data_IF_425349321841
#
_entry.id   IF_425349321841
#
_cell.length_a   1.000
_cell.length_b   1.000
_cell.length_c   1.000
_cell.angle_alpha   90.00
_cell.angle_beta   90.00
_cell.angle_gamma   90.00
#
_symmetry.space_group_name_H-M   'P 1'
#
loop_
_entity.id
_entity.type
_entity.pdbx_description
1 polymer ?
#
# COMPACT_ATOMS: atom_id res chain seq x y z
N UNK A 1 -5.99 -25.31 -17.32
CA UNK A 1 -4.86 -24.79 -16.87
C UNK A 1 -5.15 -23.43 -16.28
N UNK A 2 -4.58 -23.01 -14.91
CA UNK A 2 -5.35 -21.86 -14.46
C UNK A 2 -4.91 -20.31 -14.27
N UNK A 3 -5.54 -19.55 -14.19
CA UNK A 3 -5.45 -18.12 -13.63
C UNK A 3 -4.86 -18.25 -12.31
N UNK A 4 -3.69 -18.02 -11.40
CA UNK A 4 -3.51 -17.81 -10.23
C UNK A 4 -3.95 -16.23 -9.57
N UNK A 5 -4.04 -15.97 -8.67
CA UNK A 5 -4.37 -14.73 -8.12
C UNK A 5 -3.86 -15.10 -6.57
N UNK A 6 -2.85 -14.34 -6.71
CA UNK A 6 -1.79 -14.13 -4.91
C UNK A 6 -3.04 -13.24 -3.97
N UNK A 7 -3.01 -13.64 -2.83
CA UNK A 7 -3.76 -13.15 -2.06
C UNK A 7 -2.70 -12.55 -1.00
N UNK A 8 -2.40 -11.07 -1.10
CA UNK A 8 -1.50 -11.05 -0.53
C UNK A 8 -1.88 -10.00 1.20
N UNK A 9 -3.42 -9.72 0.90
CA UNK A 9 -4.27 -8.49 1.78
C UNK A 9 -4.55 -9.41 3.44
N UNK A 10 -5.09 -9.00 4.32
CA UNK A 10 -6.21 -9.27 5.57
C UNK A 10 -7.49 -9.68 4.60
N UNK A 11 -7.78 -8.62 4.53
CA UNK A 11 -9.71 -8.91 3.69
C UNK A 11 -9.32 -9.85 2.73
N UNK A 12 -10.71 -10.49 2.31
CA UNK A 12 -10.89 -11.26 1.50
C UNK A 12 -11.12 -10.16 -0.14
N UNK A 13 -10.72 -11.55 -0.66
CA UNK A 13 -10.35 -10.79 -2.13
C UNK A 13 -11.87 -10.61 -2.48
N UNK A 14 -11.98 -9.95 -3.51
CA UNK A 14 -13.30 -9.26 -4.51
C UNK A 14 -14.35 -9.95 -4.87
N UNK A 15 -15.26 -10.27 -4.61
CA UNK A 15 -16.52 -11.01 -4.90
C UNK A 15 -16.11 -11.91 -6.13
N UNK A 16 -15.89 -10.87 -6.77
CA UNK A 16 -15.81 -11.52 -8.67
C UNK A 16 -14.86 -12.27 -8.44
N UNK A 17 -13.71 -12.12 -8.10
CA UNK A 17 -12.93 -13.01 -8.07
C UNK A 17 -12.67 -14.40 -7.13
N UNK A 18 -13.81 -14.56 -6.32
CA UNK A 18 -14.37 -15.40 -5.18
C UNK A 18 -14.69 -16.31 -6.22
N UNK A 19 -15.70 -15.93 -6.80
CA UNK A 19 -16.85 -16.17 -8.07
C UNK A 19 -16.17 -17.01 -9.03
N UNK A 20 -15.03 -16.34 -9.31
CA UNK A 20 -14.48 -16.99 -10.48
C UNK A 20 -13.40 -18.34 -9.85
N UNK A 21 -13.34 -18.57 -8.46
CA UNK A 21 -12.21 -19.66 -8.12
C UNK A 21 -13.18 -20.66 -7.74
N UNK A 22 -14.76 -20.10 -7.51
CA UNK A 22 -15.79 -21.15 -7.35
C UNK A 22 -16.01 -21.84 -8.71
N UNK A 23 -16.25 -21.22 -9.81
CA UNK A 23 -16.25 -21.61 -11.37
C UNK A 23 -14.71 -22.44 -11.65
N UNK A 24 -13.91 -22.46 -10.52
CA UNK A 24 -12.50 -23.05 -11.54
C UNK A 24 -12.10 -22.10 -12.68
N UNK A 25 -11.84 -21.01 -12.49
CA UNK A 25 -11.19 -19.85 -13.52
C UNK A 25 -10.08 -19.34 -12.47
N UNK A 26 -10.08 -19.28 -11.39
CA UNK A 26 -9.07 -18.65 -10.79
C UNK A 26 -8.37 -19.65 -9.45
N UNK A 27 -7.66 -19.73 -8.99
CA UNK A 27 -7.25 -20.38 -8.17
C UNK A 27 -6.34 -19.05 -7.23
N UNK A 28 -6.96 -18.98 -6.06
CA UNK A 28 -6.85 -17.98 -4.93
C UNK A 28 -5.58 -18.81 -3.97
N UNK A 29 -4.78 -18.36 -3.63
CA UNK A 29 -3.55 -18.57 -2.99
C UNK A 29 -2.38 -17.70 -2.31
N UNK A 30 -2.83 -17.50 -0.85
CA UNK A 30 -2.16 -17.09 0.47
C UNK A 30 -0.88 -16.60 -0.28
N UNK A 31 -0.14 -15.70 -0.05
CA UNK A 31 1.40 -15.08 -0.66
C UNK A 31 1.87 -15.29 0.42
N UNK A 32 2.17 -16.10 1.80
CA UNK A 32 2.84 -17.12 1.86
C UNK A 32 3.03 -18.50 2.26
N UNK A 33 1.71 -19.21 1.33
CA UNK A 33 2.10 -20.64 1.22
C UNK A 33 2.54 -20.37 -0.82
N UNK A 34 2.81 -19.29 -1.76
CA UNK A 34 3.43 -19.15 -2.72
C UNK A 34 4.78 -20.18 -2.60
N UNK A 35 4.41 -21.33 -3.58
CA UNK A 35 6.08 -21.65 -3.98
C UNK A 35 6.31 -21.72 -5.84
N UNK A 36 7.35 -22.38 -5.55
CA UNK A 36 7.42 -22.72 -7.61
C UNK A 36 6.85 -23.60 -8.04
N UNK A 37 6.20 -24.56 -7.06
CA UNK A 37 5.50 -25.52 -7.95
C UNK A 37 4.34 -25.07 -8.30
N UNK A 38 4.16 -24.60 -7.42
CA UNK A 38 2.37 -23.86 -7.89
C UNK A 38 2.71 -23.20 -8.37
N UNK A 39 3.38 -21.83 -8.50
CA UNK A 39 3.67 -20.72 -9.72
C UNK A 39 3.42 -21.36 -11.19
N UNK A 40 4.40 -22.14 -11.36
CA UNK A 40 4.36 -23.26 -12.52
C UNK A 40 3.61 -23.96 -13.32
N UNK A 41 2.58 -24.32 -11.92
CA UNK A 41 1.16 -25.27 -12.57
C UNK A 41 0.50 -24.04 -13.57
N UNK A 42 0.28 -23.24 -13.22
CA UNK A 42 -0.92 -21.93 -13.78
C UNK A 42 0.12 -21.28 -15.26
N UNK A 43 -1.01 -20.49 -15.51
CA UNK A 43 -0.54 -19.57 -16.98
C UNK A 43 -0.93 -18.42 -16.78
N UNK A 44 -1.43 -17.54 -15.98
CA UNK A 44 -1.70 -16.75 -15.63
C UNK A 44 -1.28 -16.43 -13.90
N UNK A 45 -1.01 -15.14 -13.62
CA UNK A 45 -0.86 -14.28 -12.47
C UNK A 45 -1.27 -13.40 -11.92
N UNK A 46 -1.99 -12.79 -11.16
CA UNK A 46 -2.55 -11.45 -10.53
C UNK A 46 -1.58 -11.43 -9.77
N UNK A 47 -1.27 -10.04 -9.54
CA UNK A 47 -0.98 -9.51 -8.37
C UNK A 47 -1.12 -7.80 -7.43
N UNK A 48 -1.71 -8.00 -6.78
CA UNK A 48 -2.61 -6.29 -6.25
C UNK A 48 -1.56 -5.59 -6.02
N UNK A 49 -1.84 -4.56 -5.45
CA UNK A 49 -1.31 -3.20 -4.94
C UNK A 49 -0.47 -3.50 -3.43
N UNK A 50 -0.91 -4.64 -2.71
CA UNK A 50 -0.37 -5.09 -1.50
C UNK A 50 0.60 -6.38 -1.25
N UNK A 51 1.16 -6.56 -2.74
CA UNK A 51 1.93 -7.36 -2.66
C UNK A 51 3.24 -7.60 -1.89
N UNK A 52 3.76 -8.26 -1.36
CA UNK A 52 5.01 -8.46 -0.38
C UNK A 52 6.22 -8.56 -1.74
N UNK A 53 6.66 -7.35 -2.21
CA UNK A 53 7.79 -7.63 -3.21
C UNK A 53 9.11 -7.76 -2.67
N UNK A 54 9.31 -7.97 -0.91
CA UNK A 54 10.13 -8.38 -0.76
C UNK A 54 10.45 -10.05 -0.55
N UNK A 55 9.46 -10.77 -0.21
CA UNK A 55 9.01 -11.96 -0.58
C UNK A 55 9.50 -12.42 -2.09
N UNK A 56 8.41 -11.65 -2.87
CA UNK A 56 8.98 -11.86 -4.15
C UNK A 56 9.99 -11.57 -4.74
N UNK A 57 11.17 -11.04 -4.32
CA UNK A 57 12.19 -10.91 -5.12
C UNK A 57 13.22 -12.38 -4.41
N UNK A 58 12.73 -12.80 -3.77
CA UNK A 58 12.89 -14.75 -3.59
C UNK A 58 12.18 -15.63 -4.38
N UNK A 59 11.74 -15.27 -5.29
CA UNK A 59 11.08 -15.89 -6.04
C UNK A 59 11.34 -15.52 -7.93
N UNK A 60 12.73 -14.71 -7.83
CA UNK A 60 12.76 -13.66 -9.07
C UNK A 60 12.94 -15.10 -9.77
N UNK A 61 13.91 -15.63 -10.22
CA UNK A 61 13.97 -16.85 -10.76
C UNK A 61 12.77 -17.69 -11.08
N UNK A 62 11.72 -17.73 -10.31
CA UNK A 62 10.59 -18.74 -10.47
C UNK A 62 9.47 -17.77 -11.56
N UNK A 63 9.83 -16.59 -11.49
CA UNK A 63 8.81 -15.63 -11.57
C UNK A 63 9.25 -15.29 -12.96
N UNK A 64 10.71 -15.33 -13.72
CA UNK A 64 11.75 -15.50 -14.67
C UNK A 64 10.99 -16.23 -15.81
N UNK A 65 11.10 -17.50 -14.98
CA UNK A 65 10.85 -18.71 -15.56
C UNK A 65 9.61 -19.42 -15.90
N UNK A 66 8.16 -18.82 -15.15
CA UNK A 66 6.63 -18.33 -15.57
C UNK A 66 6.54 -17.96 -17.20
N UNK A 67 7.42 -17.14 -16.88
CA UNK A 67 7.24 -15.52 -18.19
C UNK A 67 7.95 -16.45 -19.02
N UNK A 68 8.69 -16.72 -19.12
CA UNK A 68 10.02 -17.62 -20.28
C UNK A 68 8.98 -19.04 -20.87
N UNK A 69 8.30 -19.51 -20.01
CA UNK A 69 6.92 -20.58 -20.09
C UNK A 69 5.82 -19.72 -21.04
N UNK A 70 5.68 -18.77 -20.98
CA UNK A 70 4.86 -18.27 -22.03
C UNK A 70 3.29 -17.74 -20.94
N UNK A 71 3.47 -17.51 -19.41
CA UNK A 71 2.96 -16.88 -18.26
C UNK A 71 2.84 -15.93 -18.65
N UNK A 72 1.59 -14.97 -18.05
CA UNK A 72 1.14 -14.17 -18.07
C UNK A 72 1.23 -13.28 -16.67
N UNK A 73 1.68 -12.21 -16.35
CA UNK A 73 1.54 -11.66 -15.00
C UNK A 73 0.83 -9.82 -15.25
N UNK A 74 -0.38 -10.47 -14.34
CA UNK A 74 -1.28 -8.98 -14.72
C UNK A 74 -0.97 -8.01 -12.94
N UNK A 75 0.11 -7.30 -12.97
CA UNK A 75 0.16 -6.37 -11.52
C UNK A 75 -0.31 -5.10 -11.57
N UNK A 76 -0.49 -4.99 -10.23
CA UNK A 76 -0.93 -3.82 -9.76
C UNK A 76 -0.03 -3.37 -8.73
N UNK A 77 0.20 -1.95 -8.49
CA UNK A 77 1.01 -1.11 -7.79
C UNK A 77 2.12 -0.75 -8.36
N UNK A 78 2.78 0.18 -7.53
CA UNK A 78 4.04 0.80 -7.58
C UNK A 78 5.22 -0.46 -7.37
N UNK A 79 6.03 -0.43 -8.69
CA UNK A 79 7.05 -1.45 -8.82
C UNK A 79 8.14 -0.97 -8.20
N UNK A 80 8.55 -1.66 -6.61
CA UNK A 80 9.66 -0.87 -5.72
C UNK A 80 10.55 -1.78 -5.64
N UNK A 81 10.43 -2.89 -6.21
CA UNK A 81 11.49 -4.10 -6.53
C UNK A 81 11.44 -4.26 -8.43
N UNK A 82 13.14 -4.46 -8.79
CA UNK A 82 12.59 -4.92 -10.17
C UNK A 82 12.83 -6.40 -9.90
N UNK A 83 11.26 -7.24 -10.07
CA UNK A 83 11.34 -8.66 -9.96
C UNK A 83 11.53 -9.39 -10.71
N UNK A 84 12.10 -8.86 -12.02
CA UNK A 84 12.45 -9.65 -13.18
C UNK A 84 13.18 -8.76 -13.71
N UNK A 85 14.03 -9.34 -14.90
CA UNK A 85 15.22 -8.36 -15.57
C UNK A 85 14.64 -7.17 -16.87
N UNK A 86 14.47 -5.60 -17.03
CA UNK A 86 13.93 -4.99 -17.89
C UNK A 86 13.04 -4.45 -17.15
N UNK A 87 12.70 -4.44 -16.18
CA UNK A 87 11.47 -3.73 -15.30
C UNK A 87 12.48 -2.81 -13.97
N UNK A 88 11.59 -1.84 -14.20
CA UNK A 88 12.49 -1.05 -13.35
C UNK A 88 11.39 -0.20 -12.07
N UNK A 89 12.38 0.49 -11.42
CA UNK A 89 11.28 1.14 -10.11
C UNK A 89 10.23 1.99 -10.50
N UNK A 90 9.01 1.96 -9.56
CA UNK A 90 7.94 3.31 -9.91
C UNK A 90 9.13 4.41 -9.49
N UNK A 91 8.09 5.25 -10.55
CA UNK A 91 8.70 6.70 -10.15
C UNK A 91 7.02 7.81 -9.99
N UNK A 92 6.72 8.59 -9.18
CA UNK A 92 5.99 9.76 -9.20
C UNK A 92 6.06 10.75 -10.15
N UNK A 93 4.92 11.36 -10.30
CA UNK A 93 4.98 12.83 -11.17
C UNK A 93 4.99 13.66 -9.78
N UNK A 94 6.36 14.28 -10.35
CA UNK A 94 6.80 15.51 -9.35
C UNK A 94 5.49 16.45 -9.21
N UNK A 95 5.32 16.87 -7.61
CA UNK A 95 4.36 17.61 -7.13
C UNK A 95 2.41 17.83 -8.79
N UNK A 96 2.44 16.64 -8.40
CA UNK A 96 1.14 16.82 -9.29
C UNK A 96 0.03 17.94 -9.20
N UNK A 97 -0.36 18.23 -10.36
CA UNK A 97 -1.48 18.73 -10.16
C UNK A 97 -2.86 18.06 -10.77
N UNK A 98 -3.90 18.65 -10.23
CA UNK A 98 -5.31 17.44 -11.01
C UNK A 98 -5.02 17.51 -12.38
N UNK A 99 -4.96 18.10 -13.32
CA UNK A 99 -4.78 17.92 -14.62
C UNK A 99 -3.54 16.80 -15.01
N UNK A 100 -2.67 16.95 -14.32
CA UNK A 100 -1.54 16.22 -14.34
C UNK A 100 -2.02 14.27 -14.27
N UNK A 101 -3.47 14.29 -13.75
CA UNK A 101 -3.88 13.13 -13.36
C UNK A 101 -5.15 12.25 -14.13
N UNK A 102 -5.46 13.12 -15.31
CA UNK A 102 -6.23 12.94 -16.36
C UNK A 102 -6.10 11.87 -17.25
N UNK A 103 -6.84 10.94 -17.11
CA UNK A 103 -6.73 9.30 -17.80
C UNK A 103 -6.86 9.50 -19.77
N UNK A 104 -5.87 9.48 -20.44
CA UNK A 104 -5.75 9.37 -21.42
C UNK A 104 -5.50 7.92 -22.24
N UNK A 105 -6.40 7.68 -23.42
CA UNK A 105 -6.05 6.24 -24.12
C UNK A 105 -5.01 7.21 -25.04
N UNK A 106 -4.04 5.73 -24.72
CA UNK A 106 -2.64 6.17 -25.81
C UNK A 106 -2.61 4.36 -26.98
N UNK A 107 -3.12 3.81 -26.49
CA UNK A 107 -3.52 2.75 -27.72
C UNK A 107 -4.67 1.86 -26.70
N UNK A 108 -5.69 1.12 -27.81
CA UNK A 108 -6.86 0.30 -27.62
C UNK A 108 -6.56 -0.88 -26.46
N UNK A 109 -7.12 -1.47 -25.95
CA UNK A 109 -6.58 -2.39 -25.35
C UNK A 109 -7.95 -3.14 -24.65
N UNK A 110 -8.74 -4.63 -24.40
CA UNK A 110 -9.66 -5.08 -24.61
C UNK A 110 -10.15 -4.87 -22.99
N UNK A 111 -9.33 -4.80 -22.50
CA UNK A 111 -9.27 -4.29 -20.42
C UNK A 111 -10.09 -3.14 -20.56
N UNK A 112 -10.40 -1.94 -21.64
CA UNK A 112 -10.74 -1.09 -21.17
C UNK A 112 -11.87 -0.52 -22.67
N UNK A 113 -12.49 -1.87 -23.76
CA UNK A 113 -13.25 -1.64 -24.65
C UNK A 113 -14.34 -1.38 -24.08
N UNK A 114 -14.64 -0.25 -24.56
CA UNK A 114 -16.40 0.36 -24.34
C UNK A 114 -16.70 0.85 -22.70
N UNK A 115 -15.35 1.08 -22.07
CA UNK A 115 -15.34 2.03 -20.73
C UNK A 115 -14.95 3.24 -21.01
N UNK A 116 -15.51 4.31 -20.92
CA UNK A 116 -15.46 6.02 -20.74
C UNK A 116 -14.10 6.20 -19.47
N UNK A 117 -13.08 6.17 -19.87
CA UNK A 117 -11.90 6.09 -19.29
C UNK A 117 -12.61 7.39 -18.12
N UNK A 118 -13.08 8.12 -17.91
CA UNK A 118 -12.89 9.37 -16.82
C UNK A 118 -14.08 9.28 -15.93
N UNK A 119 -14.92 7.74 -15.95
CA UNK A 119 -15.57 7.10 -14.83
C UNK A 119 -14.33 5.55 -14.23
N UNK A 120 -13.30 5.83 -14.80
CA UNK A 120 -11.71 5.42 -13.68
C UNK A 120 -11.03 6.48 -13.28
N UNK A 121 -10.91 7.64 -14.01
CA UNK A 121 -10.13 8.59 -13.24
C UNK A 121 -10.39 9.22 -12.30
N UNK A 122 -11.69 9.59 -11.69
CA UNK A 122 -12.58 9.64 -10.87
C UNK A 122 -13.24 9.46 -9.70
N UNK A 123 -13.67 9.45 -8.46
CA UNK A 123 -14.39 8.62 -7.88
C UNK A 123 -15.00 10.02 -7.15
N UNK A 124 -16.51 10.68 -6.89
CA UNK A 124 -17.25 11.53 -6.59
C UNK A 124 -16.07 12.88 -6.99
N UNK A 125 -15.55 12.90 -8.11
CA UNK A 125 -14.76 14.03 -8.74
C UNK A 125 -13.70 14.26 -8.07
N UNK A 126 -13.04 13.30 -7.60
CA UNK A 126 -11.56 13.27 -6.82
C UNK A 126 -10.94 11.82 -7.56
N UNK A 127 -9.52 12.79 -8.27
CA UNK A 127 -8.58 11.87 -8.66
C UNK A 127 -7.50 11.51 -8.73
N UNK A 128 -6.90 10.72 -9.10
CA UNK A 128 -5.58 10.43 -8.55
C UNK A 128 -5.41 8.85 -7.66
N UNK A 129 -6.92 7.99 -8.06
CA UNK A 129 -7.16 6.53 -7.32
C UNK A 129 -6.27 6.03 -8.17
N UNK A 130 -6.40 5.76 -9.58
CA UNK A 130 -5.94 5.53 -10.74
C UNK A 130 -4.53 5.18 -10.75
N UNK A 131 -3.84 6.21 -10.77
CA UNK A 131 -2.01 6.83 -10.81
C UNK A 131 -1.66 7.58 -10.58
N UNK A 132 -0.36 8.16 -9.70
CA UNK A 132 0.45 8.93 -9.65
C UNK A 132 1.97 9.37 -10.29
N UNK A 133 1.86 8.42 -11.35
CA UNK A 133 3.06 7.88 -11.57
C UNK A 133 2.68 6.87 -12.77
N UNK A 134 4.56 6.01 -12.87
CA UNK A 134 4.43 5.22 -13.82
C UNK A 134 5.33 4.35 -13.30
N UNK A 135 5.29 2.57 -13.48
CA UNK A 135 6.14 1.66 -13.72
C UNK A 135 6.66 2.35 -14.81
N UNK A 136 8.27 2.68 -15.22
CA UNK A 136 8.79 2.96 -16.24
C UNK A 136 8.84 1.85 -17.25
N UNK A 137 8.00 1.78 -18.23
CA UNK A 137 7.69 0.40 -19.79
C UNK A 137 9.21 0.38 -19.94
N UNK A 138 9.58 -0.79 -20.34
CA UNK A 138 10.64 -1.56 -20.92
C UNK A 138 10.95 -0.99 -22.03
N UNK A 139 11.85 -1.27 -22.89
CA UNK A 139 11.79 -0.68 -24.49
C UNK A 139 11.20 -2.39 -24.85
N UNK A 140 10.21 -1.99 -25.97
CA UNK A 140 9.44 -2.08 -26.30
C UNK A 140 8.20 -2.50 -26.18
N UNK A 141 7.99 -1.80 -24.65
CA UNK A 141 6.53 -2.24 -24.17
C UNK A 141 5.53 -1.16 -24.72
N UNK A 142 4.07 -1.80 -24.79
CA UNK A 142 3.39 -0.86 -25.42
C UNK A 142 2.36 -0.05 -24.05
N UNK A 143 2.05 0.76 -24.28
CA UNK A 143 1.46 1.74 -23.22
C UNK A 143 -0.17 2.08 -23.66
N UNK A 144 -0.82 1.53 -22.53
CA UNK A 144 -1.91 1.90 -22.68
C UNK A 144 -2.56 3.27 -22.70
N UNK A 145 -2.44 2.96 -21.35
CA UNK A 145 -2.48 4.49 -20.71
C UNK A 145 -1.97 5.76 -20.35
N UNK A 146 -2.36 6.92 -20.40
CA UNK A 146 -1.22 7.76 -20.10
C UNK A 146 -1.98 8.82 -19.02
N UNK A 147 -0.99 9.62 -18.51
CA UNK A 147 -1.67 10.36 -17.12
C UNK A 147 -1.26 11.66 -17.79
N UNK A 148 -2.23 13.30 -17.76
CA UNK A 148 -2.14 14.67 -18.19
C UNK A 148 -1.85 14.76 -19.51
N UNK A 149 -1.29 15.48 -19.67
CA UNK A 149 -0.81 15.92 -21.27
C UNK A 149 0.58 15.59 -21.89
N UNK A 150 1.24 15.26 -20.72
CA UNK A 150 2.55 14.19 -21.40
C UNK A 150 2.47 12.76 -21.42
N UNK A 151 0.94 12.57 -21.26
CA UNK A 151 1.06 11.06 -20.92
C UNK A 151 1.96 9.86 -20.19
N UNK A 152 2.53 10.72 -19.39
CA UNK A 152 2.83 9.79 -18.02
C UNK A 152 2.41 7.96 -18.18
N UNK A 153 3.28 7.03 -18.66
CA UNK A 153 2.56 5.71 -19.37
C UNK A 153 2.20 5.47 -17.64
N UNK A 154 1.14 5.27 -17.13
CA UNK A 154 0.49 4.58 -15.58
C UNK A 154 -0.50 3.13 -16.18
N UNK A 155 -0.21 2.87 -17.36
CA UNK A 155 -0.52 1.06 -17.70
C UNK A 155 0.06 0.47 -19.07
N UNK A 156 0.81 -0.55 -19.40
CA UNK A 156 1.60 -0.77 -20.43
C UNK A 156 1.45 -1.97 -20.04
N UNK A 157 1.58 -2.43 -21.83
CA UNK A 157 1.96 -4.28 -21.60
C UNK A 157 3.48 -4.36 -22.67
N UNK A 158 3.87 -5.46 -21.50
CA UNK A 158 5.47 -5.93 -22.47
C UNK A 158 5.36 -7.45 -22.87
N UNK A 159 5.11 -7.18 -23.94
CA UNK A 159 5.43 -8.66 -24.58
C UNK A 159 7.21 -8.73 -24.43
N UNK A 160 7.22 -9.25 -23.69
CA UNK A 160 8.89 -9.94 -23.88
C UNK A 160 9.60 -10.89 -24.54
N UNK A 161 10.51 -10.38 -25.09
CA UNK A 161 11.30 -10.89 -26.07
C UNK A 161 11.42 -12.62 -25.31
N UNK A 162 11.83 -13.04 -23.99
CA UNK A 162 12.02 -14.55 -24.15
C UNK A 162 10.70 -15.29 -23.59
N UNK A 163 9.70 -14.89 -24.18
CA UNK A 163 8.15 -15.14 -24.05
C UNK A 163 7.20 -14.66 -22.40
N UNK A 164 6.12 -14.42 -22.70
CA UNK A 164 5.30 -14.57 -21.72
C UNK A 164 4.99 -12.71 -21.88
N UNK A 165 4.05 -12.28 -20.85
CA UNK A 165 3.63 -10.76 -21.51
C UNK A 165 3.56 -10.56 -19.69
N UNK A 166 3.83 -8.81 -19.38
CA UNK A 166 3.66 -8.59 -17.91
C UNK A 166 2.34 -7.33 -18.39
N UNK A 167 1.41 -7.27 -18.30
CA UNK A 167 0.64 -5.87 -17.92
C UNK A 167 0.70 -5.58 -16.57
N UNK A 168 1.46 -3.71 -16.76
CA UNK A 168 1.59 -2.63 -15.02
C UNK A 168 0.60 -2.08 -15.32
N UNK A 169 -0.21 -2.01 -14.16
CA UNK A 169 -0.82 -0.69 -13.99
C UNK A 169 -0.22 0.09 -12.55
N UNK A 170 0.20 0.81 -12.59
CA UNK A 170 0.92 1.92 -11.51
C UNK A 170 0.39 2.52 -10.80
N UNK A 171 -1.01 1.70 -9.93
CA UNK A 171 -2.14 1.93 -9.21
C UNK A 171 -2.51 1.16 -7.94
N UNK A 172 -3.59 1.67 -7.95
CA UNK A 172 -4.33 0.88 -6.92
C UNK A 172 -4.85 -0.21 -7.55
N UNK A 173 -5.59 -1.54 -6.92
CA UNK A 173 -6.07 -2.77 -7.81
C UNK A 173 -6.90 -2.12 -8.63
N UNK A 174 -6.47 -2.54 -10.06
CA UNK A 174 -7.96 -1.96 -11.39
C UNK A 174 -9.09 -2.37 -11.38
N UNK A 175 -9.10 -4.17 -11.12
CA UNK A 175 -9.92 -4.34 -10.50
C UNK A 175 -10.94 -3.71 -9.60
N UNK A 176 -10.95 -3.27 -8.90
CA UNK A 176 -11.69 -2.46 -7.80
C UNK A 176 -11.97 -0.62 -8.60
N UNK A 177 -11.68 -0.38 -9.93
CA UNK A 177 -11.63 0.65 -9.95
C UNK A 177 -13.16 1.02 -10.45
N UNK A 178 -13.67 2.60 -10.42
CA UNK A 178 -15.05 2.32 -11.14
C UNK A 178 -16.34 2.51 -10.48
N UNK A 179 -16.33 1.88 -9.16
CA UNK A 179 -17.03 1.22 -8.14
C UNK A 179 -18.33 2.11 -8.31
N UNK A 180 -18.75 3.23 -8.25
CA UNK A 180 -19.64 4.68 -8.51
C UNK A 180 -20.11 3.58 -9.72
N UNK A 181 -20.15 3.17 -10.90
CA UNK A 181 -20.10 3.30 -12.44
C UNK A 181 -20.45 1.53 -12.52
N UNK A 182 -20.50 0.70 -11.64
CA UNK A 182 -20.40 -0.91 -11.41
C UNK A 182 -19.28 -1.09 -12.22
N UNK A 183 -18.58 -0.71 -12.60
CA UNK A 183 -17.03 -1.24 -13.70
C UNK A 183 -16.34 -2.77 -12.91
N UNK A 184 -16.18 -2.33 -11.80
CA UNK A 184 -14.85 -3.10 -10.74
C UNK A 184 -15.09 -4.71 -11.14
N UNK A 185 -16.25 -5.14 -11.23
CA UNK A 185 -16.85 -6.73 -11.22
C UNK A 185 -16.51 -7.34 -12.83
N UNK A 186 -16.88 -5.90 -13.83
CA UNK A 186 -16.46 -6.60 -15.26
C UNK A 186 -14.92 -6.36 -15.69
N UNK A 187 -14.02 -5.18 -14.92
CA UNK A 187 -12.51 -5.15 -15.05
C UNK A 187 -12.00 -6.22 -13.79
N UNK A 188 -12.38 -7.19 -13.43
CA UNK A 188 -12.01 -8.01 -12.45
C UNK A 188 -12.00 -9.78 -13.19
N UNK A 189 -12.94 -9.54 -13.91
CA UNK A 189 -13.68 -10.74 -15.27
C UNK A 189 -12.77 -10.82 -16.52
N UNK A 190 -12.39 -9.51 -16.65
CA UNK A 190 -11.31 -8.97 -17.98
C UNK A 190 -10.01 -9.13 -17.25
N UNK A 191 -9.53 -9.01 -16.48
CA UNK A 191 -7.98 -8.99 -15.72
C UNK A 191 -7.64 -10.78 -16.34
N UNK A 192 -9.21 -11.45 -15.58
CA UNK A 192 -9.05 -12.81 -15.21
C UNK A 192 -8.53 -13.33 -16.27
N UNK A 193 -9.42 -13.31 -17.57
CA UNK A 193 -9.42 -13.54 -18.90
C UNK A 193 -7.83 -13.01 -19.58
N UNK A 194 -7.67 -11.86 -19.42
CA UNK A 194 -6.53 -11.46 -19.95
C UNK A 194 -5.10 -12.12 -19.35
N UNK A 195 -4.86 -12.57 -18.12
CA UNK A 195 -4.09 -13.60 -17.47
C UNK A 195 -4.37 -14.99 -17.92
N UNK A 196 -5.52 -15.19 -18.09
CA UNK A 196 -5.78 -16.88 -18.55
C UNK A 196 -5.63 -17.16 -20.02
N UNK A 197 -4.63 -16.20 -20.80
CA UNK A 197 -4.60 -16.41 -22.38
C UNK A 197 -5.42 -15.47 -23.10
N UNK A 198 -6.25 -14.62 -22.66
CA UNK A 198 -7.23 -13.82 -23.66
C UNK A 198 -6.64 -12.85 -24.73
N UNK A 199 -7.52 -11.51 -25.33
CA UNK A 199 -6.73 -11.21 -25.76
C UNK A 199 -5.90 -9.87 -26.02
N UNK A 200 -5.00 -9.75 -26.29
CA UNK A 200 -3.94 -8.50 -25.52
C UNK A 200 -4.39 -7.28 -26.13
N UNK A 201 -3.56 -7.10 -27.60
CA UNK A 201 -3.17 -5.81 -28.23
C UNK A 201 -4.11 -6.21 -29.07
N UNK A 202 -5.13 -4.89 -29.79
CA UNK A 202 -5.39 -4.52 -30.83
C UNK A 202 -4.61 -3.75 -31.91
N UNK A 203 -4.41 -4.33 -33.87
CA UNK A 203 -3.46 -3.92 -34.53
C UNK A 203 -3.99 -2.77 -34.80
N UNK A 204 -3.75 -1.14 -35.35
CA UNK A 204 -2.38 -1.12 -35.49
C UNK A 204 -2.05 -0.77 -33.44
N UNK A 205 -0.84 -0.36 -33.50
CA UNK A 205 -0.03 -0.16 -31.94
C UNK A 205 0.30 1.09 -32.31
N UNK A 206 0.39 2.18 -31.66
CA UNK A 206 1.31 3.62 -31.99
C UNK A 206 2.33 3.94 -30.69
N UNK A 207 3.53 3.91 -30.83
CA UNK A 207 4.29 4.52 -29.89
C UNK A 207 3.94 5.57 -29.29
N UNK A 208 4.32 5.94 -27.61
CA UNK A 208 3.97 6.85 -26.92
C UNK A 208 5.41 7.72 -26.86
N UNK A 209 4.85 9.34 -26.60
CA UNK A 209 5.98 9.96 -26.40
C UNK A 209 6.92 9.93 -25.07
N UNK A 210 7.70 9.43 -25.07
CA UNK A 210 8.26 8.94 -24.03
C UNK A 210 9.22 10.20 -23.35
N UNK A 211 9.79 11.05 -24.48
CA UNK A 211 10.46 11.71 -23.92
C UNK A 211 9.64 13.05 -23.01
N UNK A 212 8.32 13.39 -23.26
CA UNK A 212 7.92 14.07 -22.66
C UNK A 212 7.06 13.53 -21.01
N UNK A 213 7.00 12.75 -20.88
CA UNK A 213 6.47 11.89 -19.48
C UNK A 213 7.69 12.07 -19.11
N UNK A 214 9.08 11.93 -18.91
CA UNK A 214 10.19 11.96 -18.57
C UNK A 214 10.59 12.89 -17.88
N UNK A 215 10.08 14.34 -18.42
CA UNK A 215 10.44 15.93 -17.90
C UNK A 215 9.28 15.90 -16.36
N UNK A 216 8.20 15.01 -16.05
CA UNK A 216 7.22 15.50 -14.99
C UNK A 216 7.86 13.83 -13.81
N UNK A 217 8.56 13.24 -14.27
CA UNK A 217 9.24 12.27 -13.26
C UNK A 217 10.09 12.78 -12.07
N UNK A 218 9.57 12.18 -10.86
CA UNK A 218 11.25 12.30 -9.82
C UNK A 218 11.71 11.47 -10.55
N UNK A 219 13.49 11.60 -10.10
CA UNK A 219 14.16 10.58 -9.79
C UNK A 219 13.71 9.43 -9.07
N UNK A 220 14.11 8.41 -9.74
CA UNK A 220 14.06 6.84 -9.15
C UNK A 220 14.91 6.77 -7.75
N UNK A 221 14.21 6.62 -6.68
CA UNK A 221 14.58 6.45 -5.28
C UNK A 221 15.68 5.20 -5.00
N UNK A 222 16.33 5.29 -4.24
CA UNK A 222 17.04 4.33 -3.33
C UNK A 222 16.40 3.62 -2.51
N UNK A 223 16.41 2.32 -2.37
CA UNK A 223 15.55 1.57 -0.48
C UNK A 223 16.91 0.97 -0.46
N UNK A 224 17.35 1.24 1.33
CA UNK A 224 18.47 0.62 1.41
C UNK A 224 17.49 -0.81 1.76
N UNK A 225 16.49 -1.37 1.94
CA UNK A 225 15.89 -2.70 2.87
C UNK A 225 15.62 -3.17 4.12
N UNK A 226 15.99 -4.11 4.00
CA UNK A 226 15.65 -4.85 5.75
C UNK A 226 16.69 -4.61 6.29
N UNK A 227 16.84 -4.27 7.60
CA UNK A 227 18.03 -4.11 8.11
C UNK A 227 17.48 -3.92 9.93
N UNK A 228 18.97 -4.40 10.04
CA UNK A 228 18.91 -4.50 11.89
C UNK A 228 20.51 -4.00 12.31
N UNK A 229 20.26 -2.91 13.80
CA UNK A 229 20.78 -2.41 14.18
C UNK A 229 21.07 -2.99 15.61
N UNK A 230 22.53 -3.41 16.26
CA UNK A 230 23.23 -3.93 17.18
C UNK A 230 22.99 -2.72 18.31
N UNK A 231 22.46 -1.15 17.80
CA UNK A 231 22.79 -0.39 18.86
C UNK A 231 22.57 -1.07 20.49
N UNK A 232 23.31 -1.06 21.48
CA UNK A 232 22.63 -0.67 22.57
C UNK A 232 21.48 0.10 23.21
N UNK A 233 21.20 1.40 22.55
CA UNK A 233 20.20 1.92 22.90
C UNK A 233 19.08 1.43 22.41
N UNK A 234 17.63 1.90 23.27
CA UNK A 234 16.46 1.82 22.74
C UNK A 234 16.42 1.87 21.27
N UNK A 235 15.80 1.02 20.37
CA UNK A 235 15.98 1.25 19.06
C UNK A 235 14.39 1.19 18.82
N UNK A 236 14.24 2.12 17.76
CA UNK A 236 13.18 2.22 17.26
C UNK A 236 12.86 0.82 15.66
N UNK A 237 11.79 0.00 16.10
CA UNK A 237 11.90 -1.59 15.49
C UNK A 237 10.21 -1.18 14.38
N UNK A 238 10.26 -1.33 13.27
CA UNK A 238 9.32 -1.32 12.19
C UNK A 238 9.45 -2.74 11.39
N UNK A 239 7.80 -3.41 11.46
CA UNK A 239 7.88 -4.76 10.41
C UNK A 239 7.47 -3.83 9.50
N UNK A 240 8.15 -4.40 8.39
CA UNK A 240 7.57 -4.32 7.02
C UNK A 240 7.18 -5.34 5.97
N UNK A 241 6.20 -5.39 5.62
CA UNK A 241 5.34 -6.29 4.99
C UNK A 241 5.87 -6.50 3.16
N UNK A 242 6.66 -5.46 2.95
CA UNK A 242 7.08 -5.79 1.81
C UNK A 242 6.41 -4.69 0.42
N UNK A 243 5.11 -4.34 0.92
CA UNK A 243 4.53 -3.78 -0.12
C UNK A 243 5.47 -2.21 -0.19
N UNK A 244 4.62 -1.88 -1.14
CA UNK A 244 5.35 -0.46 -2.07
C UNK A 244 5.44 0.51 -0.94
N UNK A 245 4.45 0.92 -0.30
CA UNK A 245 4.30 2.04 0.54
C UNK A 245 4.69 1.64 2.17
N UNK A 246 5.59 0.29 2.43
CA UNK A 246 5.71 0.44 2.99
C UNK A 246 7.60 0.50 2.94
N UNK A 247 7.94 -0.14 2.15
CA UNK A 247 9.27 0.09 1.38
C UNK A 247 9.72 1.58 0.98
N UNK A 248 8.59 2.24 0.44
CA UNK A 248 8.96 3.89 0.45
C UNK A 248 9.44 4.86 1.66
N UNK A 249 8.21 4.38 2.57
CA UNK A 249 8.15 5.13 4.16
C UNK A 249 9.43 4.76 4.94
N UNK A 250 9.81 3.32 5.09
CA UNK A 250 10.58 2.84 5.68
C UNK A 250 11.91 2.92 5.18
N UNK A 251 12.05 3.01 3.56
CA UNK A 251 13.97 2.48 3.45
C UNK A 251 14.30 3.33 2.40
N UNK A 252 13.12 4.63 1.76
CA UNK A 252 13.41 5.73 1.36
C UNK A 252 14.17 6.87 1.88
N UNK A 253 15.78 7.49 1.48
CA UNK A 253 16.24 8.48 1.98
C UNK A 253 15.35 9.28 3.60
N UNK A 254 14.10 9.89 3.36
CA UNK A 254 13.57 10.80 3.80
C UNK A 254 13.66 9.78 5.21
N UNK A 255 13.69 8.83 5.23
CA UNK A 255 13.28 8.15 6.59
C UNK A 255 14.38 6.86 6.94
N UNK A 256 15.06 6.27 6.07
CA UNK A 256 16.09 5.49 6.58
C UNK A 256 16.82 5.36 7.48
N UNK A 257 17.16 6.41 8.09
CA UNK A 257 17.56 6.51 9.44
C UNK A 257 17.00 6.87 10.23
N UNK A 258 15.76 6.52 9.86
CA UNK A 258 14.73 6.97 11.49
C UNK A 258 14.38 5.05 12.10
N UNK A 259 14.48 4.33 11.69
CA UNK A 259 13.93 3.07 12.24
C UNK A 259 15.32 2.31 12.26
N UNK A 260 15.27 1.67 13.05
CA UNK A 260 17.25 1.04 13.73
C UNK A 260 16.85 -0.30 13.32
N UNK A 261 15.85 -0.56 13.43
CA UNK A 261 15.78 -2.34 12.74
C UNK A 261 14.14 -2.14 11.84
N UNK A 262 14.24 -2.67 10.21
CA UNK A 262 13.13 -2.99 9.44
C UNK A 262 13.39 -4.36 9.48
N UNK A 263 12.52 -5.57 9.52
CA UNK A 263 12.05 -6.14 9.26
C UNK A 263 10.87 -7.14 9.38
N UNK A 264 11.04 -8.49 8.53
CA UNK A 264 9.36 -9.02 8.23
C UNK A 264 8.67 -9.13 9.39
N UNK A 265 7.44 -8.93 9.60
CA UNK A 265 6.61 -9.49 10.85
C UNK A 265 6.69 -10.63 11.61
N UNK A 266 7.44 -11.79 10.85
CA UNK A 266 7.82 -12.94 11.43
C UNK A 266 8.80 -13.00 11.50
N UNK A 267 9.82 -11.84 12.25
CA UNK A 267 11.39 -12.10 12.66
C UNK A 267 11.21 -10.92 13.60
N UNK A 268 10.08 -10.65 14.61
CA UNK A 268 10.15 -10.06 15.51
C UNK A 268 10.49 -10.63 16.72
N UNK A 269 9.90 -11.82 16.63
CA UNK A 269 10.68 -12.89 18.01
C UNK A 269 11.86 -12.71 17.91
N UNK A 270 12.62 -12.55 17.33
CA UNK A 270 14.24 -12.59 16.77
C UNK A 270 14.82 -10.88 17.39
N UNK A 271 13.87 -10.52 16.78
CA UNK A 271 14.42 -8.53 16.40
C UNK A 271 14.18 -7.93 17.55
N UNK A 272 12.98 -8.05 18.15
CA UNK A 272 12.53 -7.30 19.36
C UNK A 272 12.86 -7.15 20.35
N UNK A 273 13.50 -6.60 21.30
CA UNK A 273 14.01 -6.98 22.84
C UNK A 273 12.79 -5.55 23.71
N UNK A 274 12.89 -5.54 24.96
CA UNK A 274 12.26 -5.62 26.26
C UNK A 274 11.97 -3.70 26.58
N UNK A 275 13.51 -3.25 25.82
CA UNK A 275 13.29 -1.63 25.73
C UNK A 275 13.11 -1.17 24.35
N UNK A 276 12.80 -2.02 23.70
CA UNK A 276 12.58 -1.12 22.52
C UNK A 276 11.02 -0.75 22.05
N UNK A 277 10.61 0.19 21.04
CA UNK A 277 9.58 1.11 20.26
C UNK A 277 9.39 -0.55 19.13
N UNK A 278 8.46 -0.58 19.19
CA UNK A 278 7.71 -1.08 18.25
C UNK A 278 6.77 -0.14 17.42
N UNK A 279 6.85 0.07 16.34
CA UNK A 279 6.02 0.77 14.98
C UNK A 279 5.59 -0.33 14.49
N UNK A 280 4.01 -0.85 14.39
CA UNK A 280 3.23 -0.99 13.55
C UNK A 280 2.80 0.14 12.58
N UNK A 281 3.63 0.08 10.73
CA UNK A 281 2.75 0.89 10.16
C UNK A 281 1.76 0.19 9.61
N UNK A 282 0.68 1.65 9.42
CA UNK A 282 -0.81 1.20 8.91
C UNK A 282 -0.90 0.22 7.64
N UNK A 283 -2.05 -0.40 7.46
CA UNK A 283 -1.94 -1.56 6.59
C UNK A 283 -0.84 -2.59 6.30
N UNK A 284 0.04 -3.04 7.52
CA UNK A 284 0.43 -4.29 7.72
C UNK A 284 -0.74 -5.51 7.88
N UNK A 285 -0.48 -6.40 6.64
CA UNK A 285 -1.09 -7.66 6.86
C UNK A 285 -1.77 -8.17 8.22
N UNK A 286 -3.11 -7.75 8.83
CA UNK A 286 -3.33 -8.65 10.18
C UNK A 286 -2.93 -9.39 10.60
N UNK A 287 -3.25 -10.68 9.42
CA UNK A 287 -3.06 -12.38 10.36
C UNK A 287 -1.43 -12.28 10.21
N UNK A 288 -0.54 -11.58 9.05
CA UNK A 288 0.93 -11.45 9.98
C UNK A 288 1.09 -10.77 11.00
N UNK A 289 0.63 -10.16 11.92
CA UNK A 289 0.70 -9.73 13.17
C UNK A 289 -0.41 -10.17 14.70
N UNK A 290 -1.79 -11.22 14.03
CA UNK A 290 -2.16 -12.26 14.77
C UNK A 290 -1.36 -13.26 15.38
N UNK A 291 -0.41 -13.64 14.21
CA UNK A 291 0.62 -14.72 14.51
C UNK A 291 1.92 -14.21 15.46
N UNK A 292 1.86 -12.70 15.46
CA UNK A 292 3.76 -12.36 16.45
C UNK A 292 2.67 -11.88 17.70
N UNK A 293 1.18 -12.23 18.48
CA UNK A 293 0.21 -11.49 19.07
C UNK A 293 1.08 -12.14 20.49
N UNK A 294 1.66 -12.84 20.54
CA UNK A 294 2.82 -13.50 21.93
C UNK A 294 3.39 -12.57 22.21
N UNK A 295 4.47 -12.56 20.64
CA UNK A 295 5.70 -11.76 20.81
C UNK A 295 5.52 -9.93 21.31
N UNK A 296 4.36 -9.47 20.69
CA UNK A 296 3.94 -8.49 21.10
C UNK A 296 3.21 -7.99 22.12
N UNK A 297 2.48 -9.07 22.87
CA UNK A 297 2.08 -8.97 24.19
C UNK A 297 3.05 -9.46 25.39
N UNK A 298 4.01 -10.39 25.37
CA UNK A 298 5.26 -9.92 26.31
C UNK A 298 6.08 -8.77 26.09
N UNK A 299 6.34 -8.19 25.18
CA UNK A 299 6.79 -7.14 25.08
C UNK A 299 6.57 -5.85 25.71
N UNK A 300 5.15 -5.72 25.39
CA UNK A 300 4.04 -4.91 26.47
C UNK A 300 4.36 -5.26 27.57
N UNK A 301 4.22 -6.46 28.29
CA UNK A 301 4.20 -7.19 29.61
C UNK A 301 5.67 -6.90 30.37
N UNK A 302 6.84 -6.48 29.22
CA UNK A 302 7.95 -6.22 29.89
C UNK A 302 8.51 -4.82 29.92
N UNK A 303 7.48 -3.98 29.43
CA UNK A 303 7.04 -2.66 29.60
C UNK A 303 7.47 -1.46 28.49
N UNK A 304 7.75 -2.27 27.49
CA UNK A 304 7.99 -1.73 26.04
C UNK A 304 7.18 -0.69 25.47
N UNK A 305 7.17 -0.34 24.63
CA UNK A 305 6.56 0.96 23.81
C UNK A 305 5.94 0.08 22.25
N UNK A 306 4.32 0.12 22.02
CA UNK A 306 4.12 -0.40 20.56
C UNK A 306 3.25 0.72 20.32
N UNK A 307 3.86 0.93 19.12
CA UNK A 307 2.70 2.06 18.20
C UNK A 307 2.14 1.36 16.99
N UNK A 308 0.61 1.48 16.69
CA UNK A 308 -0.19 0.57 16.30
C UNK A 308 -1.04 1.88 15.09
N UNK A 309 -0.93 2.10 14.32
CA UNK A 309 -0.98 3.10 13.28
C UNK A 309 -2.44 2.44 12.61
N UNK A 310 -3.18 2.74 11.37
CA UNK A 310 -4.89 2.64 11.09
C UNK A 310 -4.44 1.79 10.25
N UNK A 311 -5.95 0.64 10.04
CA UNK A 311 -6.27 -0.28 9.49
C UNK A 311 -4.80 -1.54 9.24
N UNK A 312 -4.31 -1.43 10.87
CA UNK A 312 -3.18 -2.80 10.55
C UNK A 312 -4.21 -3.98 11.55
N UNK A 313 -5.57 -3.49 12.25
CA UNK A 313 -6.88 -4.31 13.05
C UNK A 313 -5.86 -4.37 14.46
N UNK A 314 -5.32 -4.03 14.85
CA UNK A 314 -4.66 -3.56 16.38
C UNK A 314 -5.50 -4.50 17.41
N UNK A 315 -7.28 -4.28 17.12
CA UNK A 315 -8.12 -4.77 17.32
C UNK A 315 -8.09 -6.79 17.70
N UNK A 316 -7.29 -7.42 16.61
CA UNK A 316 -7.19 -8.56 16.53
C UNK A 316 -5.81 -9.01 17.31
N UNK A 317 -5.00 -8.13 17.27
CA UNK A 317 -3.47 -8.66 18.27
C UNK A 317 -2.70 -7.86 19.00
N UNK A 318 -3.35 -7.11 19.64
CA UNK A 318 -3.01 -6.13 20.86
C UNK A 318 -3.88 -6.11 21.96
N UNK A 319 -3.61 -6.33 23.21
CA UNK A 319 -4.59 -6.59 24.06
C UNK A 319 -5.38 -4.99 24.63
N UNK A 320 -6.63 -5.17 24.78
CA UNK A 320 -7.67 -4.21 25.49
C UNK A 320 -8.26 -3.09 24.23
N UNK A 321 -7.93 -3.87 22.93
CA UNK A 321 -8.52 -2.12 22.34
C UNK A 321 -9.42 -2.35 22.01
N UNK A 322 -10.45 -1.69 21.83
CA UNK A 322 -11.50 -1.66 21.02
C UNK A 322 -11.91 -0.84 20.15
N UNK A 323 -12.33 -1.09 18.67
CA UNK A 323 -12.19 -0.63 17.36
C UNK A 323 -13.84 -0.52 16.69
N UNK A 324 -14.32 0.64 16.56
CA UNK A 324 -15.29 0.45 15.48
C UNK A 324 -14.78 1.16 14.46
N UNK A 325 -14.71 0.21 13.20
CA UNK A 325 -14.76 0.87 11.97
C UNK A 325 -15.88 1.84 11.19
N UNK A 326 -15.39 2.78 10.46
CA UNK A 326 -16.40 3.61 9.98
C UNK A 326 -15.99 3.72 8.68
N UNK A 327 -16.99 3.88 7.51
CA UNK A 327 -16.78 4.00 6.06
C UNK A 327 -15.75 5.37 6.12
N UNK A 328 -14.62 4.81 5.05
CA UNK A 328 -13.70 6.26 4.92
C UNK A 328 -14.33 7.20 3.89
N UNK A 329 -14.15 8.42 4.47
CA UNK A 329 -14.51 9.85 3.54
C UNK A 329 -13.44 10.04 2.66
N UNK A 330 -13.69 9.61 1.58
CA UNK A 330 -11.94 10.27 0.74
C UNK A 330 -12.34 11.23 0.00
N UNK A 331 -13.42 12.17 0.58
CA UNK A 331 -13.64 13.48 -0.37
C UNK A 331 -14.04 15.02 0.70
N UNK A 332 -14.47 14.50 1.32
CA UNK A 332 -14.87 15.07 2.86
C UNK A 332 -14.96 16.62 2.41
N UNK A 333 -13.54 17.20 1.73
CA UNK A 333 -13.63 18.85 1.36
C UNK A 333 -14.27 19.08 0.32
N UNK A 334 -15.25 18.01 -0.37
CA UNK A 334 -16.18 18.96 -1.59
C UNK A 334 -17.28 18.86 -0.90
N UNK A 335 -17.44 18.95 0.37
CA UNK A 335 -18.59 19.59 1.59
C UNK A 335 -18.75 20.90 1.61
N UNK A 336 -20.11 21.39 1.02
CA UNK A 336 -19.96 22.74 1.66
C UNK A 336 -19.82 22.95 3.07
N UNK A 337 -19.14 23.54 3.16
CA UNK A 337 -18.67 24.06 4.85
C UNK A 337 -17.63 22.98 5.53
N UNK A 338 -16.91 22.30 4.42
CA UNK A 338 -16.32 20.83 5.02
C UNK A 338 -15.52 20.97 5.98
N UNK A 339 -15.96 20.47 7.20
CA UNK A 339 -14.69 20.00 8.50
C UNK A 339 -14.78 18.62 8.59
N UNK A 340 -13.52 17.96 8.28
CA UNK A 340 -13.19 16.23 8.75
C UNK A 340 -13.71 16.43 10.29
N UNK A 341 -13.90 17.75 11.26
CA UNK A 341 -13.81 17.53 12.62
C UNK A 341 -12.78 16.99 13.38
N UNK A 342 -11.58 16.52 12.80
CA UNK A 342 -10.35 16.24 13.69
C UNK A 342 -10.17 17.01 14.48
N UNK A 343 -10.07 16.43 15.69
CA UNK A 343 -9.35 17.86 17.06
C UNK A 343 -8.77 17.37 17.74
N UNK A 344 -7.54 18.15 18.16
CA UNK A 344 -6.44 17.78 19.05
C UNK A 344 -6.99 18.10 20.09
N UNK A 345 -7.00 17.57 21.22
CA UNK A 345 -7.80 17.73 22.59
C UNK A 345 -6.44 17.60 23.77
N UNK A 346 -5.35 17.20 23.52
CA UNK A 346 -3.84 17.19 24.49
C UNK A 346 -3.22 17.92 23.52
N UNK A 347 -3.07 19.05 23.49
CA UNK A 347 -2.26 19.87 22.52
C UNK A 347 -0.28 20.18 23.08
N UNK A 348 -0.80 20.12 24.72
CA UNK A 348 0.40 19.96 25.14
C UNK A 348 1.23 18.66 25.31
N UNK A 349 0.63 17.25 25.06
CA UNK A 349 0.95 16.25 25.08
C UNK A 349 2.55 15.97 24.02
N UNK A 350 3.49 15.61 24.87
CA UNK A 350 5.19 15.77 23.69
C UNK A 350 4.89 14.82 22.46
N UNK A 351 3.95 14.04 22.20
CA UNK A 351 3.69 13.18 20.71
C UNK A 351 2.81 14.11 19.57
N UNK A 352 2.49 15.27 20.23
CA UNK A 352 2.08 16.21 19.42
C UNK A 352 2.31 17.90 19.66
N UNK A 353 3.40 17.83 20.09
CA UNK A 353 4.42 19.29 20.37
C UNK A 353 4.49 19.70 18.16
N UNK A 354 4.12 21.10 18.75
CA UNK A 354 3.82 21.33 17.28
C UNK A 354 2.64 21.46 16.05
N UNK A 355 1.90 20.20 16.35
CA UNK A 355 1.57 19.62 15.43
C UNK A 355 -0.20 20.42 15.29
N UNK A 356 -0.95 20.66 14.20
CA UNK A 356 -1.75 21.60 14.01
C UNK A 356 -2.61 20.62 13.22
N UNK A 357 -4.37 21.04 13.46
CA UNK A 357 -5.24 19.83 12.58
C UNK A 357 -5.13 19.60 11.27
N UNK A 358 -4.28 20.50 11.02
CA UNK A 358 -4.17 20.13 9.03
C UNK A 358 -2.78 18.59 9.33
N UNK A 359 -2.43 18.65 10.23
CA UNK A 359 -1.51 17.86 10.12
C UNK A 359 -2.11 15.57 10.49
N UNK A 360 -3.44 16.02 11.21
CA UNK A 360 -4.01 14.81 11.44
C UNK A 360 -4.90 14.72 10.27
N UNK A 361 -5.71 15.54 9.81
CA UNK A 361 -6.78 16.00 8.67
C UNK A 361 -6.69 15.52 7.22
N UNK A 362 -6.82 14.20 7.11
CA UNK A 362 -6.86 13.54 5.82
C UNK A 362 -8.32 12.68 5.70
N UNK A 363 -8.15 11.61 6.37
CA UNK A 363 -9.50 10.73 6.50
C UNK A 363 -9.09 10.19 7.88
N UNK A 364 -9.95 9.41 8.23
CA UNK A 364 -9.80 8.01 9.51
C UNK A 364 -10.58 7.09 9.06
N UNK A 365 -10.51 5.81 9.62
CA UNK A 365 -10.87 4.56 9.09
C UNK A 365 -12.08 3.86 10.21
N UNK A 366 -11.99 5.01 11.33
CA UNK A 366 -12.90 4.58 12.60
C UNK A 366 -12.36 5.11 13.59
N UNK A 367 -12.79 4.89 15.33
CA UNK A 367 -12.57 5.24 16.58
C UNK A 367 -12.23 4.19 18.06
N UNK A 368 -11.42 4.72 18.77
CA UNK A 368 -11.59 3.27 19.60
C UNK A 368 -12.44 3.90 20.57
N UNK A 369 -12.89 2.69 21.85
CA UNK A 369 -13.48 3.27 23.03
C UNK A 369 -11.78 2.92 24.18
N UNK A 370 -11.39 3.43 24.10
CA UNK A 370 -10.14 3.53 25.36
C UNK A 370 -10.69 3.48 26.19
N UNK A 371 -9.87 2.35 27.04
CA UNK A 371 -9.70 2.03 28.88
C UNK A 371 -9.94 3.45 29.70
N UNK A 372 -10.15 3.15 30.79
CA UNK A 372 -10.57 4.13 31.98
C UNK A 372 -8.74 4.52 32.45
N UNK A 373 -8.40 5.63 32.19
CA UNK A 373 -7.08 5.98 32.44
C UNK A 373 -6.16 6.33 31.69
N UNK A 374 -7.09 5.70 30.49
CA UNK A 374 -5.81 6.41 29.02
C UNK A 374 -6.32 7.83 28.59
N UNK A 375 -5.07 7.86 28.00
CA UNK A 375 -5.00 9.70 27.64
C UNK A 375 -5.66 10.04 26.04
N UNK A 376 -6.35 10.14 26.15
CA UNK A 376 -6.86 10.38 24.24
C UNK A 376 -5.98 11.81 24.17
N UNK A 377 -5.75 11.96 22.59
CA UNK A 377 -4.90 12.83 21.95
C UNK A 377 -5.83 13.42 21.08
N UNK A 378 -6.35 12.68 20.40
CA UNK A 378 -6.90 13.47 19.20
C UNK A 378 -8.36 12.71 18.78
N UNK A 379 -9.55 13.43 18.46
CA UNK A 379 -10.97 12.87 18.14
C UNK A 379 -11.39 13.59 17.07
N UNK A 380 -12.76 12.57 16.56
CA UNK A 380 -13.67 12.87 15.54
C UNK A 380 -14.28 14.24 15.71
N UNK A 381 -15.35 14.29 15.06
CA UNK A 381 -16.58 15.06 14.66
C UNK A 381 -17.55 14.93 16.24
N UNK A 382 -17.09 13.98 16.68
CA UNK A 382 -18.28 13.32 17.86
C UNK A 382 -17.33 13.16 18.72
N UNK A 383 -16.20 13.22 18.85
CA UNK A 383 -15.36 13.32 20.21
C UNK A 383 -14.72 12.01 20.53
N UNK A 384 -14.91 11.34 19.38
CA UNK A 384 -14.38 9.63 19.79
C UNK A 384 -12.95 9.77 19.49
N UNK A 385 -12.21 8.87 20.12
CA UNK A 385 -11.02 8.88 20.15
C UNK A 385 -10.43 8.28 18.68
N UNK A 386 -9.33 9.08 18.35
CA UNK A 386 -8.66 8.46 16.81
C UNK A 386 -7.60 8.27 17.08
N UNK A 387 -7.10 9.25 17.66
CA UNK A 387 -5.32 8.80 18.51
C UNK A 387 -5.53 8.66 20.31
N UNK A 388 -4.61 7.98 20.49
CA UNK A 388 -5.08 8.01 22.46
C UNK A 388 -3.36 7.19 22.19
N UNK A 389 -2.96 7.34 24.08
CA UNK A 389 -1.69 7.20 25.00
C UNK A 389 -2.94 5.71 25.90
N UNK A 390 -1.94 4.80 25.99
CA UNK A 390 -2.60 3.76 27.09
C UNK A 390 -1.35 3.25 27.90
N UNK A 391 -1.34 3.72 29.10
CA UNK A 391 -0.08 3.15 30.03
C UNK A 391 -1.28 2.68 31.31
N UNK A 392 -2.25 2.24 30.88
CA UNK A 392 -3.08 1.73 32.40
C UNK A 392 -3.57 -0.04 31.67
N UNK A 393 -3.43 -0.59 30.58
CA UNK A 393 -4.16 -1.92 30.29
C UNK A 393 -3.26 -3.05 30.85
N UNK A 394 -1.31 -2.76 30.18
CA UNK A 394 -0.03 -3.02 30.31
C UNK A 394 0.62 -2.58 31.18
N UNK A 395 2.16 -3.01 31.38
CA UNK A 395 3.12 -2.49 32.15
C UNK A 395 3.54 -1.43 31.23
N UNK A 396 3.41 -1.80 29.66
CA UNK A 396 4.20 -0.97 28.48
C UNK A 396 3.25 -0.01 27.89
N UNK A 397 4.05 0.56 27.18
CA UNK A 397 2.88 1.89 26.35
C UNK A 397 2.44 1.19 25.26
N UNK A 398 0.84 1.52 24.71
CA UNK A 398 0.31 1.67 23.24
C UNK A 398 -0.11 3.04 23.45
N UNK A 399 1.05 3.36 21.82
CA UNK A 399 -0.35 4.92 21.42
C UNK A 399 -0.94 4.16 19.73
N UNK A 400 -2.27 4.21 19.77
CA UNK A 400 -3.00 3.71 18.84
C UNK A 400 -3.63 5.04 18.05
N UNK A 401 -3.80 4.55 16.98
CA UNK A 401 -4.28 5.46 16.13
C UNK A 401 -5.23 4.97 14.51
N UNK A 402 -6.03 5.69 14.43
CA UNK A 402 -7.12 4.78 13.11
C UNK A 402 -6.74 5.84 11.94
N UNK A 403 -5.61 6.41 11.90
CA UNK A 403 -4.70 7.55 11.33
C UNK A 403 -3.79 6.19 10.18
N UNK A 404 -3.68 6.22 8.51
CA UNK A 404 -2.71 5.93 8.24
C UNK A 404 -1.80 6.04 7.28
N UNK A 405 -1.13 6.91 8.09
CA UNK A 405 -0.14 7.81 6.98
C UNK A 405 1.09 7.25 6.21
N UNK A 406 1.28 5.88 6.85
CA UNK A 406 2.47 5.22 5.71
C UNK A 406 1.88 5.18 4.33
N UNK A 407 0.52 4.24 4.17
CA UNK A 407 0.04 4.19 3.04
C UNK A 407 0.40 5.23 2.23
N UNK A 408 -0.66 6.31 2.42
CA UNK A 408 -0.99 7.93 2.05
C UNK A 408 0.56 8.42 1.46
N UNK A 409 1.47 8.51 2.32
CA UNK A 409 3.09 8.92 2.00
C UNK A 409 3.65 7.71 1.04
N UNK A 410 3.75 6.95 1.14
CA UNK A 410 3.99 6.03 0.04
C UNK A 410 3.63 5.81 -1.15
N UNK A 411 2.63 5.81 -1.23
CA UNK A 411 1.56 5.87 -2.31
C UNK A 411 1.68 7.41 -3.08
N UNK A 412 2.03 8.74 -2.58
CA UNK A 412 1.97 9.89 -3.30
C UNK A 412 0.81 10.54 -3.05
N UNK A 413 -0.22 9.70 -2.30
CA UNK A 413 -1.76 10.69 -2.14
C UNK A 413 -1.50 11.58 -1.23
N UNK A 414 -1.44 11.85 -0.15
CA UNK A 414 -1.96 12.73 0.72
C UNK A 414 -0.66 13.38 1.45
N UNK A 415 -0.19 15.03 0.93
CA UNK A 415 0.78 15.60 1.37
C UNK A 415 0.92 15.91 3.26
N UNK A 416 -0.33 16.20 3.28
CA UNK A 416 -0.72 15.90 5.26
C UNK A 416 -0.06 14.57 5.88
N UNK A 417 0.21 13.37 5.03
CA UNK A 417 0.38 12.01 5.91
C UNK A 417 1.99 12.23 5.87
N UNK A 418 2.62 13.17 4.67
CA UNK A 418 4.13 13.37 5.37
C UNK A 418 4.53 14.11 6.60
N UNK A 419 3.67 15.64 6.06
CA UNK A 419 3.51 16.45 7.54
C UNK A 419 3.26 15.63 8.86
N UNK A 420 2.33 15.00 8.80
CA UNK A 420 2.38 14.16 10.11
C UNK A 420 3.34 13.23 10.37
N UNK A 421 4.35 12.20 9.43
CA UNK A 421 5.31 11.56 10.28
C UNK A 421 6.31 12.51 9.87
N UNK A 422 6.38 13.65 9.43
CA UNK A 422 7.62 14.71 9.66
C UNK A 422 7.56 15.20 11.11
N UNK A 423 7.10 15.40 11.72
CA UNK A 423 6.71 16.23 13.27
C UNK A 423 6.19 14.52 14.11
N UNK A 424 5.59 13.40 13.79
CA UNK A 424 5.53 12.62 15.22
C UNK A 424 6.49 11.66 15.10
N UNK A 425 7.24 11.40 13.89
CA UNK A 425 8.68 10.74 14.32
C UNK A 425 9.48 11.38 15.26
N UNK A 426 10.14 12.38 15.11
CA UNK A 426 10.87 12.78 16.04
C UNK A 426 10.33 13.35 17.44
N UNK A 427 8.87 13.52 17.38
CA UNK A 427 7.91 13.91 18.61
C UNK A 427 7.74 12.55 19.41
N UNK A 428 7.84 11.48 19.26
CA UNK A 428 8.08 10.05 19.67
C UNK A 428 9.23 9.73 19.94
N UNK A 429 10.35 10.02 18.76
CA UNK A 429 11.91 9.96 19.31
C UNK A 429 12.55 10.54 20.64
N UNK A 430 11.94 11.58 20.48
CA UNK A 430 12.20 12.89 22.07
C UNK A 430 11.30 12.38 23.15
N UNK A 431 9.92 11.73 22.98
CA UNK A 431 9.17 11.16 24.20
C UNK A 431 9.75 9.81 24.83
N UNK A 432 9.96 9.13 23.82
CA UNK A 432 10.76 7.93 24.22
C UNK A 432 12.19 7.92 24.52
N UNK A 433 12.53 9.05 25.11
CA UNK A 433 14.29 9.63 25.66
C UNK A 433 13.81 10.34 26.45
N UNK A 434 13.03 10.74 26.68
CA UNK A 434 12.91 11.61 28.42
C UNK A 434 12.98 10.65 28.70
#
# INVERSE_FOLDING_TARGET
MSVLYLHSTYEEPAQAVRDAATRGEVSIVRQNELTPGILLAHKGLITGNQLDQNTMMTMRDTLTAFLDAGGRWFFNGHMVRPLIDGLSQYRPICQPKRADLDLISVNRHPLFDGIDLEKLETNKGVAGFYGRGCNPPPPGAVVINGLGSTHVPVDWVWSRPEGGRVFSHSGNDLGSMGREWGLSPQLARRIIDWAGGGTCLSTPVFAAKASQAETKLAPAETYSGMKSSRSRKRRLIAPSSGTYYHIHSLESPRYEDTFDVVCAPEMLADELRPSDALWVPCRTPAHRMIEQRDVVLRHLEAGGTVVALGESRSDLWMPGIEFTSVPTNWWWWLEPGADLGVSIIAPDHALLAGMGRKDLAWHLHGWFRPPEGAHVLATDREDRAILYEDTVTTPGRMIVSSLDPFFHHGSHFMPATTRFLDRFIPNLKDYLNA
#
